data_IF_597678480461
#
_entry.id   IF_597678480461
#
_cell.length_a   1.000
_cell.length_b   1.000
_cell.length_c   1.000
_cell.angle_alpha   90.00
_cell.angle_beta   90.00
_cell.angle_gamma   90.00
#
_symmetry.space_group_name_H-M   'P 1'
#
loop_
_entity.id
_entity.type
_entity.pdbx_description
1 polymer ?
#
# COMPACT_ATOMS: atom_id res chain seq x y z
N UNK A 1 15.29 5.75 -3.48
CA UNK A 1 16.32 5.25 -1.82
C UNK A 1 17.33 6.58 -1.76
N UNK A 2 16.75 7.36 -0.50
CA UNK A 2 17.58 8.64 0.04
C UNK A 2 18.58 8.27 0.87
N UNK A 3 19.41 8.79 0.78
CA UNK A 3 20.38 8.68 2.15
C UNK A 3 20.48 10.04 2.88
N UNK A 4 19.47 10.46 3.38
CA UNK A 4 19.65 12.00 3.41
C UNK A 4 21.24 12.74 4.74
N UNK A 5 21.56 13.35 4.47
CA UNK A 5 22.87 13.53 5.34
C UNK A 5 24.39 12.86 4.93
N UNK A 6 24.02 11.51 4.07
CA UNK A 6 24.83 10.43 4.02
C UNK A 6 24.91 10.50 2.34
N UNK A 7 24.64 11.44 1.65
CA UNK A 7 24.64 11.83 0.20
C UNK A 7 26.10 11.33 -0.42
N UNK A 8 27.02 11.69 -0.14
CA UNK A 8 28.35 11.82 -0.19
C UNK A 8 29.03 10.34 -0.16
N UNK A 9 28.52 9.54 1.13
CA UNK A 9 28.78 8.56 0.76
C UNK A 9 27.76 7.23 -0.22
N UNK A 10 26.85 7.69 -0.27
CA UNK A 10 25.90 6.40 -0.75
C UNK A 10 24.73 7.77 -1.48
N UNK A 11 25.96 7.96 -3.23
CA UNK A 11 24.98 9.09 -3.87
C UNK A 11 24.39 8.42 -4.72
N UNK A 12 24.03 6.91 -4.59
CA UNK A 12 22.58 6.51 -5.32
C UNK A 12 21.86 6.20 -4.41
N UNK A 13 21.84 6.43 -2.64
CA UNK A 13 21.17 5.83 -1.98
C UNK A 13 21.27 4.89 -1.23
N UNK A 14 21.12 4.01 -0.12
CA UNK A 14 21.59 3.08 0.79
C UNK A 14 20.51 1.81 0.18
N UNK A 15 21.38 0.95 -0.77
CA UNK A 15 21.09 0.07 -1.24
C UNK A 15 21.74 -1.42 -0.89
N UNK A 16 22.71 -1.23 0.05
CA UNK A 16 22.68 -2.85 0.71
C UNK A 16 23.60 -2.33 1.90
N UNK A 17 23.93 -3.55 2.62
CA UNK A 17 24.38 -3.19 4.19
C UNK A 17 25.32 -4.97 4.70
N UNK A 18 26.41 -4.68 4.63
CA UNK A 18 27.08 -6.20 4.49
C UNK A 18 27.22 -7.05 3.62
N UNK A 19 26.49 -6.67 2.46
CA UNK A 19 26.49 -7.54 1.23
C UNK A 19 24.83 -8.10 1.30
N UNK A 20 24.30 -7.49 2.18
CA UNK A 20 22.72 -7.70 2.32
C UNK A 20 22.08 -6.72 1.81
N UNK A 21 21.21 -6.98 0.31
CA UNK A 21 20.02 -6.01 -0.35
C UNK A 21 19.36 -5.25 0.59
N UNK A 22 18.83 -4.33 0.79
CA UNK A 22 17.98 -3.21 1.59
C UNK A 22 17.22 -3.23 0.70
N UNK A 23 16.04 -3.39 1.41
CA UNK A 23 14.16 -3.54 0.68
C UNK A 23 13.74 -1.78 0.64
N UNK A 24 13.31 -1.47 0.01
CA UNK A 24 12.30 -0.37 0.43
C UNK A 24 10.86 -0.40 -0.76
N UNK A 25 10.37 -0.28 0.77
CA UNK A 25 9.32 -1.24 1.13
C UNK A 25 8.33 -0.76 0.23
N UNK A 26 7.96 0.83 0.24
CA UNK A 26 7.31 1.41 -0.43
C UNK A 26 7.08 1.47 -2.12
N UNK A 27 8.33 1.83 -2.47
CA UNK A 27 8.89 1.39 -3.73
C UNK A 27 8.70 0.11 -4.47
N UNK A 28 8.76 -0.88 -3.33
CA UNK A 28 8.41 -2.54 -3.61
C UNK A 28 6.67 -2.63 -4.04
N UNK A 29 5.89 -1.82 -2.60
CA UNK A 29 4.50 -2.14 -2.92
C UNK A 29 3.88 -1.57 -3.87
N UNK A 30 4.74 -0.21 -4.32
CA UNK A 30 4.44 0.54 -5.94
C UNK A 30 4.15 -0.44 -6.93
N UNK A 31 5.81 -1.33 -6.56
CA UNK A 31 5.89 -1.88 -8.32
C UNK A 31 4.87 -3.07 -8.08
N UNK A 32 4.63 -3.80 -6.94
CA UNK A 32 3.93 -5.13 -6.75
C UNK A 32 2.41 -4.62 -7.66
N UNK A 33 2.07 -3.35 -7.27
CA UNK A 33 0.15 -2.70 -8.02
C UNK A 33 0.79 -2.94 -8.92
N UNK A 34 1.94 -2.29 -9.94
CA UNK A 34 1.50 -1.88 -11.44
C UNK A 34 2.08 -3.41 -11.33
N UNK A 35 2.84 -4.46 -10.94
CA UNK A 35 2.65 -6.04 -11.79
C UNK A 35 1.46 -6.29 -11.38
N UNK A 36 0.25 -6.21 -10.53
CA UNK A 36 -0.70 -6.58 -10.22
C UNK A 36 -1.65 -6.23 -11.35
N UNK A 37 -1.58 -4.84 -11.64
CA UNK A 37 -2.80 -4.46 -13.02
C UNK A 37 -2.32 -4.80 -14.11
N UNK A 38 -0.87 -5.20 -14.30
CA UNK A 38 -0.66 -5.52 -15.74
C UNK A 38 -0.93 -7.41 -15.94
N UNK A 39 -1.18 -8.11 -14.28
CA UNK A 39 -1.69 -9.80 -14.42
C UNK A 39 -2.91 -9.36 -15.00
N UNK A 40 -3.58 -8.02 -14.03
CA UNK A 40 -5.47 -7.97 -14.62
C UNK A 40 -5.41 -7.80 -15.82
N UNK A 41 -5.12 -6.88 -16.52
CA UNK A 41 -4.85 -6.75 -17.88
C UNK A 41 -4.52 -7.92 -18.79
N UNK A 42 -3.48 -8.92 -18.44
CA UNK A 42 -2.91 -10.30 -19.51
C UNK A 42 -4.74 -11.28 -18.62
N UNK A 43 -5.81 -11.00 -18.70
CA UNK A 43 -6.48 -12.32 -17.83
C UNK A 43 -6.18 -12.72 -17.23
N UNK A 44 -5.65 -13.00 -16.21
CA UNK A 44 -5.34 -13.48 -15.18
C UNK A 44 -6.15 -13.14 -13.74
N UNK A 45 -6.53 -14.38 -13.82
CA UNK A 45 -7.77 -14.22 -12.37
C UNK A 45 -6.84 -14.29 -11.06
N UNK A 46 -6.11 -13.79 -11.06
CA UNK A 46 -5.34 -13.73 -9.43
C UNK A 46 -5.92 -13.00 -8.11
N UNK A 47 -6.98 -12.37 -8.30
CA UNK A 47 -7.92 -11.46 -8.25
C UNK A 47 -8.97 -12.51 -7.36
N UNK A 48 -8.88 -13.75 -6.42
CA UNK A 48 -10.06 -14.03 -6.27
C UNK A 48 -11.03 -13.06 -5.79
N UNK A 49 -11.75 -13.35 -6.85
CA UNK A 49 -13.37 -13.17 -6.32
C UNK A 49 -13.96 -13.29 -5.10
N UNK A 50 -13.52 -14.59 -4.71
CA UNK A 50 -14.34 -15.35 -3.70
C UNK A 50 -13.74 -14.54 -2.12
N UNK A 51 -13.14 -13.93 -2.39
CA UNK A 51 -12.62 -12.94 -1.20
C UNK A 51 -12.57 -11.38 -1.24
N UNK A 52 -12.50 -10.98 -2.45
CA UNK A 52 -13.33 -9.74 -2.94
C UNK A 52 -14.42 -9.13 -2.56
N UNK A 53 -15.31 -9.96 -2.47
CA UNK A 53 -16.35 -9.69 -2.69
C UNK A 53 -17.32 -10.19 -1.46
N UNK A 54 -16.69 -10.66 0.04
CA UNK A 54 -16.89 -10.15 1.45
C UNK A 54 -17.63 -8.82 1.30
N UNK A 55 -18.32 -8.11 0.39
CA UNK A 55 -18.96 -6.78 0.30
C UNK A 55 -19.69 -7.06 2.08
N UNK A 56 -18.87 -5.86 2.46
CA UNK A 56 -19.24 -5.27 3.94
C UNK A 56 -21.18 -5.19 3.96
N UNK A 57 -21.75 -5.98 5.04
CA UNK A 57 -22.70 -6.28 4.84
C UNK A 57 -23.42 -5.03 5.36
N UNK A 58 -24.89 -4.68 4.46
CA UNK A 58 -25.33 -3.22 4.74
C UNK A 58 -25.66 -2.95 5.81
N UNK A 59 -25.34 -3.42 7.21
CA UNK A 59 -25.26 -2.92 8.61
C UNK A 59 -23.87 -2.39 8.66
N UNK A 60 -22.70 -3.00 8.16
CA UNK A 60 -21.69 -2.56 8.27
C UNK A 60 -21.17 -1.03 7.29
N UNK A 61 -21.71 -1.32 5.92
CA UNK A 61 -22.02 0.27 5.36
C UNK A 61 -22.39 1.40 5.85
N UNK A 62 -23.39 0.99 6.82
CA UNK A 62 -24.60 2.28 7.27
C UNK A 62 -23.44 2.50 8.42
N UNK A 63 -22.69 1.61 9.05
CA UNK A 63 -22.13 1.76 10.38
C UNK A 63 -20.99 3.14 10.01
N UNK A 64 -20.41 2.69 8.46
CA UNK A 64 -19.13 3.41 7.82
C UNK A 64 -19.14 4.54 7.39
N UNK A 65 -20.56 5.09 6.86
CA UNK A 65 -21.28 6.27 7.03
C UNK A 65 -21.29 7.69 7.75
N UNK A 66 -21.50 6.81 8.81
CA UNK A 66 -21.48 7.99 9.86
C UNK A 66 -20.01 8.30 10.16
N UNK A 67 -19.01 7.37 10.03
CA UNK A 67 -17.84 8.03 10.33
C UNK A 67 -16.78 8.56 9.18
N UNK A 68 -17.08 8.02 7.86
CA UNK A 68 -16.42 8.47 7.13
C UNK A 68 -17.19 9.94 6.55
N UNK A 69 -18.49 10.08 6.35
CA UNK A 69 -19.10 11.29 5.95
C UNK A 69 -19.56 12.28 7.41
N UNK A 70 -18.65 12.25 8.36
CA UNK A 70 -18.75 13.24 9.68
C UNK A 70 -17.60 13.92 9.36
N UNK A 71 -18.12 15.38 9.22
CA UNK A 71 -17.01 16.17 9.19
C UNK A 71 -16.34 16.62 10.34
N UNK A 72 -17.42 16.48 11.34
CA UNK A 72 -16.42 16.68 12.80
C UNK A 72 -15.71 15.49 13.28
N UNK A 73 -15.08 13.95 12.29
CA UNK A 73 -14.33 13.49 12.85
C UNK A 73 -13.28 13.46 11.78
N UNK A 74 -12.09 13.79 12.48
CA UNK A 74 -10.85 13.51 11.92
C UNK A 74 -9.83 12.08 11.70
N UNK A 75 -9.31 11.80 11.12
CA UNK A 75 -8.79 10.49 10.93
C UNK A 75 -8.02 10.18 12.37
N UNK A 76 -7.65 11.35 13.25
CA UNK A 76 -6.65 10.87 14.34
C UNK A 76 -8.06 10.70 16.01
N UNK A 77 -8.92 10.84 15.53
CA UNK A 77 -10.15 11.18 16.37
C UNK A 77 -10.85 10.04 16.79
N UNK A 78 -9.99 8.92 16.20
CA UNK A 78 -10.87 6.99 16.54
C UNK A 78 -9.46 6.08 16.66
N UNK A 79 -8.76 6.79 17.32
CA UNK A 79 -7.55 5.79 17.73
C UNK A 79 -7.66 5.74 19.51
#
# INVERSE_FOLDING_TARGET
RFAPGAEEKYPNGLTEIDGVAVADVLSQAIKLVESLVAISKAGSAWISRKCLFAQPSPHVLQLGEKLTDNPGLKFWDVI
#
